data_IF_682968475963
#
_entry.id   IF_682968475963
#
_cell.length_a   1.000
_cell.length_b   1.000
_cell.length_c   1.000
_cell.angle_alpha   90.00
_cell.angle_beta   90.00
_cell.angle_gamma   90.00
#
_symmetry.space_group_name_H-M   'P 1'
#
loop_
_entity.id
_entity.type
_entity.pdbx_description
1 polymer ?
#
# COMPACT_ATOMS: atom_id res chain seq x y z
N UNK A 1 -12.29 -15.48 -4.03
CA UNK A 1 -13.18 -13.91 -4.72
C UNK A 1 -13.26 -12.75 -4.39
N UNK A 2 -13.07 -11.89 -5.57
CA UNK A 2 -12.80 -10.81 -4.98
C UNK A 2 -14.63 -10.14 -5.07
N UNK A 3 -14.66 -9.48 -3.23
CA UNK A 3 -16.10 -8.14 -2.83
C UNK A 3 -15.78 -7.19 -3.18
N UNK A 4 -16.74 -6.37 -2.98
CA UNK A 4 -16.21 -5.07 -3.03
C UNK A 4 -16.17 -4.41 -1.44
N UNK A 5 -14.68 -4.19 -1.32
CA UNK A 5 -14.29 -3.40 -0.41
C UNK A 5 -13.25 -4.11 0.42
N UNK A 6 -12.45 -5.57 -0.45
CA UNK A 6 -11.53 -6.43 -0.26
C UNK A 6 -10.39 -5.15 -0.57
N UNK A 7 -9.50 -5.90 0.62
CA UNK A 7 -8.34 -5.34 0.13
C UNK A 7 -6.79 -6.02 0.11
N UNK A 8 -6.10 -5.76 -1.08
CA UNK A 8 -5.24 -6.60 -1.44
C UNK A 8 -3.86 -6.22 -0.75
N UNK A 9 -3.04 -7.44 -0.07
CA UNK A 9 -1.80 -6.98 0.20
C UNK A 9 -1.18 -7.37 -0.52
N UNK A 10 0.19 -6.91 -0.95
CA UNK A 10 1.29 -7.59 -1.82
C UNK A 10 2.40 -7.80 -1.09
N UNK A 11 3.37 -9.16 -1.84
CA UNK A 11 4.32 -9.32 -1.34
C UNK A 11 5.15 -9.11 -2.55
N UNK A 12 6.59 -8.44 -2.88
CA UNK A 12 6.98 -8.02 -4.19
C UNK A 12 8.14 -8.64 -4.11
N UNK A 13 9.34 -8.90 -4.95
CA UNK A 13 10.62 -9.31 -5.31
C UNK A 13 11.43 -8.09 -5.17
N UNK A 14 11.09 -7.19 -5.88
CA UNK A 14 12.13 -5.75 -6.47
C UNK A 14 12.48 -5.32 -6.14
N UNK A 15 13.53 -4.58 -5.61
CA UNK A 15 14.54 -3.77 -4.65
C UNK A 15 13.65 -3.06 -3.78
N UNK A 16 13.01 -2.09 -3.97
CA UNK A 16 11.90 -1.20 -3.31
C UNK A 16 10.99 -2.32 -2.15
N UNK A 17 10.33 -2.90 -3.11
CA UNK A 17 9.22 -3.95 -2.45
C UNK A 17 9.90 -4.70 -1.06
N UNK A 18 11.53 -5.20 -1.33
CA UNK A 18 12.09 -6.11 -0.27
C UNK A 18 12.94 -4.92 0.57
N UNK A 19 12.90 -3.92 0.33
CA UNK A 19 13.37 -2.48 1.22
C UNK A 19 12.33 -2.26 2.52
N UNK A 20 11.19 -2.28 1.65
CA UNK A 20 9.98 -1.92 2.48
C UNK A 20 9.52 -3.22 3.54
N UNK A 21 9.82 -4.15 2.88
CA UNK A 21 9.24 -5.58 3.86
C UNK A 21 10.17 -5.56 5.00
N UNK A 22 11.44 -5.40 4.97
CA UNK A 22 13.14 -5.64 5.71
C UNK A 22 12.27 -4.29 7.01
N UNK A 23 12.09 -3.39 6.57
CA UNK A 23 11.65 -2.21 7.91
C UNK A 23 10.08 -2.35 8.36
N UNK A 24 9.05 -2.81 7.92
CA UNK A 24 7.67 -2.94 7.88
C UNK A 24 7.08 -4.56 8.32
N UNK A 25 7.78 -5.07 7.78
CA UNK A 25 6.88 -6.61 7.30
C UNK A 25 6.83 -7.10 6.11
N UNK A 26 5.62 -8.06 5.77
CA UNK A 26 5.43 -9.25 4.84
C UNK A 26 4.95 -8.48 3.53
N UNK A 27 4.40 -7.31 3.99
CA UNK A 27 3.67 -6.40 2.92
C UNK A 27 4.50 -5.70 2.07
N UNK A 28 4.75 -5.48 0.94
CA UNK A 28 5.00 -3.57 0.03
C UNK A 28 4.10 -3.21 -0.75
N UNK A 29 3.02 -3.45 -0.47
CA UNK A 29 1.72 -2.70 -1.39
C UNK A 29 0.37 -3.07 -1.01
N UNK A 30 -0.20 -2.12 -0.84
CA UNK A 30 -1.42 -2.28 -0.69
C UNK A 30 -3.00 -1.19 -1.76
N UNK A 31 -3.77 -2.19 -2.15
CA UNK A 31 -4.66 -1.93 -3.11
C UNK A 31 -6.42 -2.15 -2.19
N UNK A 32 -7.12 -1.81 -3.06
CA UNK A 32 -8.77 -1.91 -2.43
C UNK A 32 -9.48 -2.38 -3.86
N UNK A 33 -10.56 -3.13 -4.13
CA UNK A 33 -11.01 -3.78 -4.63
C UNK A 33 -12.47 -2.88 -4.84
N UNK A 34 -13.06 -2.11 -5.51
CA UNK A 34 -14.38 -1.72 -5.32
C UNK A 34 -15.22 -1.41 -6.63
N UNK A 35 -16.30 -2.07 -6.90
CA UNK A 35 -17.02 -1.83 -7.95
C UNK A 35 -16.27 -2.38 -9.55
N UNK A 36 -15.49 -3.37 -9.20
CA UNK A 36 -15.02 -4.13 -10.57
C UNK A 36 -13.78 -3.40 -11.00
N UNK A 37 -13.20 -2.61 -9.97
CA UNK A 37 -11.65 -2.45 -10.30
C UNK A 37 -10.87 -2.51 -9.17
N UNK A 38 -9.51 -2.21 -9.03
CA UNK A 38 -8.56 -2.05 -8.70
C UNK A 38 -8.14 -1.04 -8.25
N UNK A 39 -8.27 0.10 -7.15
CA UNK A 39 -7.63 1.50 -6.77
C UNK A 39 -6.83 0.97 -6.62
N UNK A 40 -5.77 1.76 -6.50
CA UNK A 40 -4.37 1.82 -5.52
C UNK A 40 -3.15 2.91 -5.74
N UNK A 41 -2.24 3.69 -5.27
CA UNK A 41 -1.53 4.41 -5.57
C UNK A 41 0.07 3.99 -6.36
N UNK A 42 0.33 3.91 -7.34
CA UNK A 42 1.57 3.59 -8.36
C UNK A 42 2.62 4.65 -8.53
N UNK A 43 4.15 3.88 -8.45
CA UNK A 43 4.94 5.10 -8.50
C UNK A 43 4.88 5.60 -9.82
N UNK A 44 4.52 4.60 -10.94
CA UNK A 44 4.44 5.56 -12.28
C UNK A 44 3.61 5.99 -12.50
N UNK A 45 2.12 5.84 -12.43
CA UNK A 45 1.11 6.38 -12.39
C UNK A 45 0.18 7.30 -11.51
N UNK A 46 0.66 6.80 -10.39
CA UNK A 46 -0.06 7.79 -8.74
C UNK A 46 -1.14 7.39 -8.40
N UNK A 47 -2.15 7.87 -8.24
CA UNK A 47 -3.40 7.23 -8.02
C UNK A 47 -4.02 6.48 -9.14
N UNK A 48 -4.51 5.25 -9.66
CA UNK A 48 -5.32 5.09 -10.32
C UNK A 48 -6.31 3.45 -9.90
N UNK A 49 -7.51 3.30 -10.98
CA UNK A 49 -8.09 2.44 -10.97
C UNK A 49 -7.75 1.27 -12.58
N UNK A 50 -7.64 0.22 -12.23
CA UNK A 50 -7.19 -0.97 -13.55
C UNK A 50 -8.07 -1.84 -13.10
N UNK A 51 -8.40 -2.63 -14.15
CA UNK A 51 -9.19 -4.17 -14.16
C UNK A 51 -8.39 -4.91 -13.19
N UNK A 52 -8.53 -5.96 -12.58
CA UNK A 52 -7.86 -6.94 -11.80
C UNK A 52 -6.86 -7.88 -12.84
N UNK A 53 -7.17 -8.19 -13.65
CA UNK A 53 -6.43 -8.76 -14.65
C UNK A 53 -5.06 -8.01 -15.42
N UNK A 54 -5.78 -6.72 -15.12
CA UNK A 54 -4.08 -5.85 -15.30
C UNK A 54 -2.87 -5.37 -14.02
N UNK A 55 -3.75 -5.81 -12.74
CA UNK A 55 -2.97 -5.71 -11.79
C UNK A 55 -2.91 -7.01 -10.99
N UNK A 56 -3.13 -8.02 -10.78
CA UNK A 56 -2.43 -9.05 -11.05
C UNK A 56 -1.56 -9.97 -11.74
N UNK A 57 -0.09 -10.14 -10.89
CA UNK A 57 0.77 -10.02 -12.21
C UNK A 57 1.36 -11.63 -11.61
N UNK A 58 1.80 -12.55 -11.98
CA UNK A 58 2.71 -13.92 -12.17
C UNK A 58 3.82 -13.36 -11.42
N UNK A 59 4.38 -14.57 -9.97
CA UNK A 59 4.90 -14.72 -9.34
C UNK A 59 5.01 -13.70 -8.03
N UNK A 60 3.77 -13.01 -7.65
CA UNK A 60 3.70 -12.00 -6.66
C UNK A 60 2.71 -13.01 -5.67
N UNK A 61 2.54 -12.73 -4.49
CA UNK A 61 1.99 -13.33 -3.26
C UNK A 61 0.64 -12.13 -3.06
N UNK A 62 -0.59 -12.42 -3.11
CA UNK A 62 -1.42 -11.17 -3.43
C UNK A 62 -2.38 -12.22 -1.98
N UNK A 63 -2.50 -11.54 -0.88
CA UNK A 63 -3.46 -12.08 0.49
C UNK A 63 -4.68 -10.51 0.34
N UNK A 64 -5.81 -11.35 0.52
CA UNK A 64 -6.91 -10.81 0.65
C UNK A 64 -7.73 -10.44 2.07
N UNK A 65 -8.14 -8.93 2.47
CA UNK A 65 -8.81 -9.15 3.76
C UNK A 65 -10.04 -7.95 3.46
N UNK A 66 -10.94 -7.97 4.15
CA UNK A 66 -12.41 -7.57 4.21
C UNK A 66 -12.72 -6.94 5.75
N UNK A 67 -13.46 -6.02 5.33
CA UNK A 67 -13.78 -5.14 6.68
C UNK A 67 -15.29 -4.91 6.45
N UNK A 68 -15.93 -5.83 7.28
CA UNK A 68 -17.00 -6.07 7.08
C UNK A 68 -18.39 -4.51 7.08
N UNK A 69 -17.56 -3.67 7.75
CA UNK A 69 -18.97 -2.14 8.20
C UNK A 69 -18.65 -1.43 6.89
N UNK A 70 -17.79 -1.96 5.90
CA UNK A 70 -17.48 -0.87 5.02
C UNK A 70 -18.55 -0.47 4.23
N UNK A 71 -18.54 1.15 3.76
CA UNK A 71 -19.75 1.50 3.01
C UNK A 71 -19.12 1.65 1.39
N UNK A 72 -19.32 0.74 0.74
CA UNK A 72 -17.97 1.07 -0.21
C UNK A 72 -18.83 2.09 -1.42
N UNK A 73 -19.88 2.33 -1.80
CA UNK A 73 -20.51 3.75 -2.36
C UNK A 73 -19.62 5.16 -1.90
N UNK A 74 -19.20 5.50 -0.83
CA UNK A 74 -18.86 6.56 0.12
C UNK A 74 -17.25 6.24 -0.08
N UNK A 75 -16.95 5.32 0.38
CA UNK A 75 -15.05 4.66 0.33
C UNK A 75 -15.00 5.09 -1.47
N UNK A 76 -15.81 4.32 -2.75
CA UNK A 76 -15.76 4.55 -3.89
C UNK A 76 -15.42 5.91 -4.47
N UNK A 77 -16.16 6.74 -3.52
CA UNK A 77 -16.56 8.29 -4.00
C UNK A 77 -15.16 9.28 -3.76
N UNK A 78 -14.75 8.65 -2.59
CA UNK A 78 -13.64 8.89 -1.98
C UNK A 78 -12.33 8.78 -2.75
N UNK A 79 -11.97 7.37 -3.40
CA UNK A 79 -11.14 7.02 -4.35
C UNK A 79 -11.37 7.89 -5.49
N UNK A 80 -12.61 8.10 -5.94
CA UNK A 80 -12.63 8.56 -7.41
C UNK A 80 -11.83 9.90 -7.13
N UNK A 81 -12.26 10.71 -6.39
CA UNK A 81 -11.94 12.02 -5.91
C UNK A 81 -9.94 11.94 -5.66
N UNK A 82 -9.27 11.14 -5.61
CA UNK A 82 -8.22 10.88 -5.37
C UNK A 82 -7.25 10.30 -6.84
N UNK A 83 -8.01 9.85 -7.72
CA UNK A 83 -7.82 9.51 -9.24
C UNK A 83 -6.77 10.59 -10.07
N UNK A 84 -5.64 10.34 -10.04
CA UNK A 84 -4.88 11.14 -11.14
C UNK A 84 -3.79 11.86 -9.60
N UNK A 85 -4.00 11.74 -8.46
CA UNK A 85 -2.90 12.11 -7.62
C UNK A 85 -1.91 11.63 -8.16
N UNK A 86 -0.31 12.62 -7.48
CA UNK A 86 0.81 11.88 -7.95
C UNK A 86 1.36 10.51 -7.14
N UNK A 87 1.83 9.96 -6.81
CA UNK A 87 2.94 9.18 -6.22
C UNK A 87 3.38 9.83 -5.01
N UNK A 88 3.69 10.19 -3.82
CA UNK A 88 4.29 10.34 -2.26
C UNK A 88 5.42 9.72 -2.07
N UNK A 89 6.38 9.71 -2.92
CA UNK A 89 7.88 8.92 -3.27
C UNK A 89 8.57 9.30 -1.96
N UNK A 90 8.43 10.82 -0.87
CA UNK A 90 8.89 10.94 -0.48
C UNK A 90 8.46 10.38 0.80
N UNK A 91 7.71 9.98 1.05
CA UNK A 91 7.15 9.35 1.68
C UNK A 91 6.82 9.99 2.91
N UNK A 92 6.85 11.64 2.73
CA UNK A 92 6.84 12.44 4.01
C UNK A 92 5.29 12.77 4.41
N UNK A 93 4.79 12.91 5.40
CA UNK A 93 3.20 13.21 5.71
C UNK A 93 2.43 14.43 4.91
N UNK A 94 3.74 15.64 4.52
CA UNK A 94 3.03 16.69 3.94
C UNK A 94 3.07 16.52 2.68
N UNK A 95 4.05 15.58 2.27
CA UNK A 95 4.38 14.90 0.39
C UNK A 95 3.54 15.23 -0.28
N UNK A 96 3.82 15.54 -1.38
CA UNK A 96 2.61 15.99 -2.65
C UNK A 96 1.62 14.42 -2.83
N UNK A 97 0.55 14.30 -2.74
CA UNK A 97 0.42 12.98 -3.42
C UNK A 97 -0.26 11.72 -1.98
N UNK A 98 0.35 10.59 -2.94
CA UNK A 98 0.00 9.29 -1.74
C UNK A 98 0.62 8.13 -2.26
N UNK A 99 1.51 7.88 -1.06
CA UNK A 99 2.49 6.27 -1.19
C UNK A 99 0.84 4.97 -0.79
N UNK A 100 0.77 4.10 -0.76
CA UNK A 100 0.39 2.87 -1.39
C UNK A 100 -0.81 3.20 -0.11
N UNK A 101 -0.42 2.54 1.44
CA UNK A 101 -1.25 2.59 2.44
C UNK A 101 -2.17 4.23 2.96
N UNK A 102 -0.82 5.17 2.46
CA UNK A 102 -1.68 6.39 2.92
C UNK A 102 -2.62 6.82 2.15
N UNK A 103 -2.65 6.24 0.63
CA UNK A 103 -4.17 6.26 0.16
C UNK A 103 -4.99 5.59 0.52
N UNK A 104 -5.20 4.36 0.97
CA UNK A 104 -6.14 3.88 1.37
C UNK A 104 -6.72 3.76 2.39
N UNK A 105 -5.68 4.38 3.63
CA UNK A 105 -6.20 4.95 5.01
C UNK A 105 -6.83 6.43 5.05
N UNK A 106 -6.43 7.40 3.86
CA UNK A 106 -7.04 8.24 3.21
C UNK A 106 -8.74 7.85 3.35
N UNK A 107 -8.94 7.46 2.18
CA UNK A 107 -10.29 6.60 1.16
C UNK A 107 -11.23 6.07 2.76
N UNK A 108 -10.14 4.93 3.50
CA UNK A 108 -11.03 4.28 4.37
C UNK A 108 -10.26 4.43 6.28
N UNK A 109 -10.83 5.27 6.62
CA UNK A 109 -10.63 5.53 8.22
C UNK A 109 -10.79 5.22 9.23
N UNK A 110 -9.97 3.89 9.18
CA UNK A 110 -10.18 3.27 10.27
C UNK A 110 -8.89 3.08 10.08
N UNK A 111 -7.57 3.51 10.02
CA UNK A 111 -6.58 3.15 10.45
C UNK A 111 -5.64 4.65 11.38
N UNK A 112 -4.73 4.45 12.21
CA UNK A 112 -3.75 5.14 12.82
C UNK A 112 -2.60 5.10 12.02
N UNK A 113 -1.86 6.38 12.73
CA UNK A 113 -0.52 6.57 11.93
C UNK A 113 0.59 5.74 13.07
N UNK A 114 1.52 5.89 12.84
CA UNK A 114 2.66 5.07 13.45
C UNK A 114 3.91 5.72 13.02
N UNK A 115 4.93 5.95 13.88
CA UNK A 115 6.55 6.37 13.47
C UNK A 115 6.96 5.11 12.50
N UNK A 116 7.34 6.14 11.15
CA UNK A 116 8.08 4.95 9.83
C UNK A 116 9.19 4.70 10.74
N UNK A 117 9.30 3.69 10.04
CA UNK A 117 10.24 2.79 9.79
C UNK A 117 11.05 2.65 8.86
N UNK A 118 12.49 2.72 8.71
CA UNK A 118 13.89 2.74 7.53
C UNK A 118 14.96 1.61 7.83
N UNK A 119 14.71 0.56 8.59
CA UNK A 119 15.96 0.42 9.28
C UNK A 119 15.89 -1.53 8.59
N UNK A 120 16.88 -2.03 9.21
CA UNK A 120 16.93 -3.60 8.12
C UNK A 120 17.89 -3.86 9.56
N UNK A 121 17.47 -5.18 10.24
CA UNK A 121 17.84 -5.94 11.43
C UNK A 121 18.68 -4.97 12.09
N UNK A 122 19.78 -5.07 12.57
CA UNK A 122 20.33 -4.24 13.56
C UNK A 122 20.10 -2.12 13.66
N UNK A 123 20.27 -1.89 12.34
CA UNK A 123 20.64 -0.91 11.52
C UNK A 123 19.48 0.03 11.64
N UNK A 124 19.05 1.29 12.08
CA UNK A 124 18.12 2.28 12.17
C UNK A 124 17.68 2.86 10.75
N UNK A 125 18.60 2.63 9.74
CA UNK A 125 18.69 3.22 8.35
C UNK A 125 19.22 2.15 7.58
N UNK A 126 18.68 1.76 6.82
CA UNK A 126 18.93 0.84 5.78
C UNK A 126 19.74 1.31 4.95
N UNK A 127 21.04 0.56 4.27
CA UNK A 127 21.88 1.06 3.48
C UNK A 127 21.07 1.72 1.73
N UNK A 128 20.01 0.96 1.59
CA UNK A 128 18.35 1.50 0.53
C UNK A 128 18.26 2.36 0.95
N UNK A 129 17.87 2.92 2.15
CA UNK A 129 17.11 3.96 2.16
C UNK A 129 18.18 4.94 2.59
N UNK A 130 19.32 5.19 3.21
CA UNK A 130 19.98 6.09 2.67
C UNK A 130 20.35 6.61 1.74
N UNK A 131 20.93 5.40 -0.03
CA UNK A 131 20.73 5.83 -0.83
C UNK A 131 19.32 6.36 -1.40
N UNK A 132 18.40 6.11 -1.26
CA UNK A 132 17.28 6.56 -1.86
C UNK A 132 16.78 7.75 -1.16
N UNK A 133 17.20 8.62 0.01
CA UNK A 133 16.85 9.82 -0.18
C UNK A 133 17.88 10.40 -0.19
N UNK A 134 18.94 9.89 -0.06
CA UNK A 134 20.09 10.64 -1.20
C UNK A 134 20.07 11.90 -1.81
N UNK A 135 19.27 10.83 -3.22
CA UNK A 135 18.94 11.47 -4.36
C UNK A 135 18.04 12.30 -4.30
N UNK A 136 17.17 12.15 -3.69
CA UNK A 136 16.11 13.53 -3.51
C UNK A 136 16.35 14.96 -2.69
N UNK A 137 17.57 14.57 -1.90
CA UNK A 137 18.31 15.54 -1.49
C UNK A 137 17.50 15.73 -0.26
N UNK A 138 16.77 14.94 0.20
CA UNK A 138 16.24 15.12 1.43
C UNK A 138 16.57 14.04 2.86
N UNK A 139 15.73 13.96 4.13
CA UNK A 139 16.80 13.86 5.13
C UNK A 139 15.19 12.64 5.38
N UNK A 140 15.62 11.29 5.79
CA UNK A 140 15.01 10.04 6.30
C UNK A 140 14.00 10.73 6.92
N UNK A 141 12.38 10.70 6.57
CA UNK A 141 11.54 10.83 7.46
C UNK A 141 11.15 10.08 8.68
N UNK A 142 12.24 9.52 9.38
CA UNK A 142 11.91 8.40 10.52
C UNK A 142 11.79 8.98 11.69
N UNK A 143 10.51 7.70 12.07
CA UNK A 143 9.94 8.17 13.25
C UNK A 143 8.75 9.51 13.02
N UNK A 144 8.61 9.97 11.96
CA UNK A 144 7.35 10.94 11.34
C UNK A 144 6.10 9.92 10.92
N UNK A 145 5.41 10.75 11.37
CA UNK A 145 3.70 9.39 11.30
C UNK A 145 3.32 9.14 10.22
N UNK A 146 3.10 7.95 9.70
CA UNK A 146 2.69 7.15 8.17
C UNK A 146 2.14 5.80 8.68
N UNK A 147 1.80 5.32 7.51
CA UNK A 147 1.23 4.10 7.49
C UNK A 147 1.98 3.56 6.89
N UNK A 148 2.17 1.72 6.57
CA UNK A 148 2.80 0.89 5.65
C UNK A 148 1.77 -0.05 5.91
N UNK A 149 1.85 -1.13 4.63
CA UNK A 149 0.48 -2.19 4.55
C UNK A 149 0.26 -3.05 5.49
N UNK A 150 1.78 -3.80 5.97
CA UNK A 150 1.63 -4.50 7.17
C UNK A 150 1.38 -4.31 7.92
N UNK A 151 1.25 -2.92 8.47
CA UNK A 151 0.69 -2.75 9.71
C UNK A 151 -0.67 -2.25 9.41
N UNK A 152 -1.35 -1.96 8.54
CA UNK A 152 -2.69 -2.19 8.22
C UNK A 152 -3.34 -3.32 7.91
N UNK A 153 -2.81 -4.51 7.75
CA UNK A 153 -3.06 -5.72 7.28
C UNK A 153 -3.29 -6.10 9.32
N UNK A 154 -2.62 -5.35 9.96
CA UNK A 154 -2.63 -5.75 11.27
C UNK A 154 -4.21 -5.57 12.05
N UNK A 155 -4.80 -4.53 11.30
CA UNK A 155 -5.98 -3.80 12.28
C UNK A 155 -7.04 -5.14 12.61
N UNK A 156 -7.59 -4.57 13.79
CA UNK A 156 -8.84 -5.40 14.00
C UNK A 156 -9.69 -5.48 13.30
N UNK A 157 -10.08 -4.49 13.10
CA UNK A 157 -11.52 -4.45 11.89
C UNK A 157 -11.26 -5.47 10.51
N UNK A 158 -9.92 -5.45 10.10
CA UNK A 158 -9.71 -6.67 9.23
C UNK A 158 -9.76 -8.24 9.38
N UNK A 159 -10.62 -8.66 8.57
CA UNK A 159 -10.50 -9.93 8.33
C UNK A 159 -9.80 -10.88 7.46
N UNK A 160 -8.63 -11.65 7.15
CA UNK A 160 -8.07 -12.37 6.54
C UNK A 160 -8.73 -13.18 5.82
N UNK A 161 -8.91 -13.10 4.25
CA UNK A 161 -9.89 -13.57 3.60
C UNK A 161 -9.40 -15.08 2.98
N UNK A 162 -8.52 -15.09 1.97
CA UNK A 162 -8.30 -15.64 1.66
C UNK A 162 -6.22 -15.42 0.52
N UNK A 163 -5.29 -16.48 0.37
CA UNK A 163 -4.37 -15.88 -0.42
C UNK A 163 -4.12 -16.63 -1.94
N UNK A 164 -4.12 -15.60 -3.03
CA UNK A 164 -3.95 -15.58 -4.26
C UNK A 164 -2.35 -15.82 -4.81
N UNK A 165 -2.01 -17.31 -5.35
CA UNK A 165 -1.02 -17.24 -6.33
C UNK A 165 -0.96 -16.94 -7.67
N UNK A 166 -1.30 -16.07 -7.94
CA UNK A 166 -1.13 -16.13 -9.80
C UNK A 166 -2.77 -16.72 -10.71
N UNK A 167 -3.41 -16.75 -10.36
CA UNK A 167 -4.63 -17.36 -11.16
C UNK A 167 -5.19 -16.74 -11.93
N UNK A 168 -4.86 -15.69 -12.20
CA UNK A 168 -5.20 -14.62 -13.34
C UNK A 168 -4.76 -14.84 -14.71
N UNK A 169 -3.92 -15.19 -14.57
CA UNK A 169 -2.74 -15.51 -15.82
C UNK A 169 -2.80 -16.72 -16.78
N UNK A 170 -3.93 -17.39 -15.83
CA UNK A 170 -3.94 -19.11 -16.89
C UNK A 170 -4.77 -19.01 -17.98
#
# INVERSE_FOLDING_TARGET
>A
MLENGDLIFVREDTEMGQAIQASTGNYSHVAIFLDGQVYHATVEGGVLAQAPEDFFEAGKIYDLYHYEQIDCTEIQKRAESLLGSPYNASFYPDGDGYYCSQFVAAILPIFETIPMKFGEGEEEISSFWKAYYREFGLAVPLDQPGTNPSQLAQSPHLQFKERYLDDYHH
#
